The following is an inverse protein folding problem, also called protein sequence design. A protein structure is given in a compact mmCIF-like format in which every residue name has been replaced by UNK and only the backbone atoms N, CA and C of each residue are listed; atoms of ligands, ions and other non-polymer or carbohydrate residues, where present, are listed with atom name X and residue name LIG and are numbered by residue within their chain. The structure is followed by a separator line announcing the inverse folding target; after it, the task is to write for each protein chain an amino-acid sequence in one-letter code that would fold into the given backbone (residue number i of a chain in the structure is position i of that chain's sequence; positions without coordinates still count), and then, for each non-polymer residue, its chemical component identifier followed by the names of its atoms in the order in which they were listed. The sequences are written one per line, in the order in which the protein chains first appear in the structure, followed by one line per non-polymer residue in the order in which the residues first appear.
data_IF_789829021368
#
_entry.id   IF_789829021368
#
_cell.length_a   1.000
_cell.length_b   1.000
_cell.length_c   1.000
_cell.angle_alpha   90.00
_cell.angle_beta   90.00
_cell.angle_gamma   90.00
#
_symmetry.space_group_name_H-M   'P 1'
#
loop_
_entity.id
_entity.type
_entity.pdbx_description
1 polymer ?
#
# COMPACT_ATOMS: atom_id res chain seq x y z
N UNK A 1 -5.75 28.92 13.84
CA UNK A 1 -6.68 27.64 14.16
C UNK A 1 -6.16 27.11 12.65
N UNK A 2 -5.37 26.19 12.48
CA UNK A 2 -5.20 25.49 11.31
C UNK A 2 -5.50 24.21 11.60
N UNK A 3 -6.58 23.66 11.17
CA UNK A 3 -7.12 22.19 11.14
C UNK A 3 -6.18 20.94 10.75
N UNK A 4 -6.55 20.15 11.53
CA UNK A 4 -6.01 18.52 10.57
C UNK A 4 -6.56 18.38 9.45
N UNK A 5 -5.49 18.39 8.47
CA UNK A 5 -5.42 17.78 6.91
C UNK A 5 -4.52 16.89 7.04
N UNK A 6 -3.42 16.44 7.26
CA UNK A 6 -1.89 16.12 7.31
C UNK A 6 -2.09 14.76 6.08
N UNK A 7 -3.58 13.95 6.38
CA UNK A 7 -3.21 13.31 5.53
C UNK A 7 -4.86 13.30 4.46
N UNK A 8 -4.90 14.53 3.64
CA UNK A 8 -6.12 14.29 2.33
C UNK A 8 -5.50 13.57 1.49
N UNK A 9 -6.11 12.44 0.97
CA UNK A 9 -5.41 11.72 0.04
C UNK A 9 -5.07 12.74 -1.11
N UNK A 10 -4.21 13.01 -1.88
CA UNK A 10 -4.32 13.90 -3.63
C UNK A 10 -5.46 12.97 -4.38
N UNK A 11 -6.24 13.33 -4.77
CA UNK A 11 -7.15 13.13 -6.06
C UNK A 11 -6.55 12.62 -7.02
N UNK A 12 -5.34 13.33 -7.52
CA UNK A 12 -4.52 13.43 -8.30
C UNK A 12 -3.46 12.32 -8.26
N UNK A 13 -3.07 11.65 -7.20
CA UNK A 13 -2.27 10.28 -6.80
C UNK A 13 -2.68 9.47 -7.18
N UNK A 14 -3.79 8.76 -6.68
CA UNK A 14 -4.71 7.85 -7.19
C UNK A 14 -4.79 7.76 -8.61
N UNK A 15 -6.08 9.19 -9.17
CA UNK A 15 -6.32 8.90 -10.27
C UNK A 15 -4.86 8.70 -11.54
N UNK A 16 -3.85 9.01 -11.39
CA UNK A 16 -2.53 8.72 -12.06
C UNK A 16 -2.16 7.81 -12.08
N UNK A 17 -2.61 6.99 -10.74
CA UNK A 17 -1.58 5.58 -10.91
C UNK A 17 -2.70 4.26 -11.55
N UNK A 18 -3.85 4.63 -11.33
CA UNK A 18 -5.25 4.30 -12.02
C UNK A 18 -4.72 4.26 -13.63
N UNK A 19 -4.64 5.46 -13.86
CA UNK A 19 -4.65 5.72 -15.64
C UNK A 19 -3.36 5.41 -16.07
N UNK A 20 -1.87 5.26 -14.96
CA UNK A 20 -1.06 4.48 -15.76
C UNK A 20 -1.10 2.97 -15.84
N UNK A 21 -1.78 2.12 -14.93
CA UNK A 21 -2.19 0.88 -14.92
C UNK A 21 -2.70 0.71 -16.34
N UNK A 22 -3.65 1.75 -16.51
CA UNK A 22 -5.30 1.36 -17.24
C UNK A 22 -4.05 1.25 -18.57
N UNK A 23 -3.20 2.24 -19.01
CA UNK A 23 -2.29 2.61 -20.10
C UNK A 23 -1.64 1.35 -20.13
N UNK A 24 -0.69 0.81 -19.03
CA UNK A 24 0.11 -0.28 -19.56
C UNK A 24 -0.71 -1.66 -19.78
N UNK A 25 -1.84 -1.63 -19.14
CA UNK A 25 -2.73 -3.40 -19.65
C UNK A 25 -3.33 -2.58 -21.05
N UNK A 26 -3.67 -1.80 -21.81
CA UNK A 26 -4.46 -1.47 -22.96
C UNK A 26 -2.88 -1.74 -24.17
N UNK A 27 -1.85 -1.28 -23.37
CA UNK A 27 -0.21 -1.60 -24.56
C UNK A 27 0.30 -2.36 -24.04
N UNK A 28 0.27 -3.61 -23.19
CA UNK A 28 0.77 -4.33 -22.64
C UNK A 28 0.73 -5.61 -23.63
N UNK A 29 2.01 -6.14 -24.36
CA UNK A 29 1.81 -7.36 -25.39
C UNK A 29 0.78 -8.66 -25.13
N UNK A 30 0.42 -8.80 -24.16
CA UNK A 30 -0.47 -9.86 -23.30
C UNK A 30 -1.95 -8.74 -22.56
N UNK A 31 -2.58 -9.39 -23.42
CA UNK A 31 -3.83 -8.37 -23.24
C UNK A 31 -4.43 -8.89 -21.50
N UNK A 32 -4.96 -8.24 -20.90
CA UNK A 32 -5.75 -8.60 -19.49
C UNK A 32 -6.66 -8.22 -19.52
N UNK A 33 -7.77 -8.95 -18.63
CA UNK A 33 -9.20 -7.91 -18.61
C UNK A 33 -9.04 -6.69 -17.56
N UNK A 34 -9.83 -5.71 -17.97
CA UNK A 34 -10.04 -4.60 -17.48
C UNK A 34 -10.30 -4.97 -16.37
N UNK A 35 -10.06 -3.97 -15.45
CA UNK A 35 -10.32 -3.39 -13.99
C UNK A 35 -12.06 -3.57 -14.17
N UNK A 36 -12.42 -3.55 -12.47
CA UNK A 36 -13.77 -3.64 -11.99
C UNK A 36 -14.38 -2.15 -11.16
N UNK A 37 -15.48 -2.00 -10.67
CA UNK A 37 -15.58 -1.13 -9.46
C UNK A 37 -14.33 -1.19 -8.27
N UNK A 38 -13.69 -2.58 -8.61
CA UNK A 38 -13.23 -2.60 -6.87
C UNK A 38 -11.59 -1.87 -6.90
N UNK A 39 -11.64 -1.18 -8.36
CA UNK A 39 -10.31 -0.39 -8.33
C UNK A 39 -10.42 1.13 -7.90
N UNK A 40 -11.70 1.57 -8.17
CA UNK A 40 -12.44 3.00 -7.43
C UNK A 40 -12.48 2.11 -6.35
N UNK A 41 -13.00 1.20 -5.60
CA UNK A 41 -13.07 1.06 -4.44
C UNK A 41 -11.66 1.21 -3.24
N UNK A 42 -10.73 0.37 -4.21
CA UNK A 42 -9.56 0.30 -3.57
C UNK A 42 -8.79 1.66 -3.66
N UNK A 43 -8.95 2.35 -4.39
CA UNK A 43 -8.25 4.01 -4.58
C UNK A 43 -9.08 4.82 -3.79
N UNK A 44 -10.30 4.74 -3.05
CA UNK A 44 -10.92 5.65 -2.37
C UNK A 44 -10.35 6.25 -1.26
N UNK A 45 -10.35 7.65 -1.01
CA UNK A 45 -9.35 8.41 -0.10
C UNK A 45 -9.05 7.63 1.15
N UNK A 46 -10.26 7.08 2.13
CA UNK A 46 -10.18 6.42 2.99
C UNK A 46 -9.42 5.27 3.46
N UNK A 47 -9.03 4.94 1.81
CA UNK A 47 -8.05 3.28 1.52
C UNK A 47 -6.86 3.83 1.28
N UNK A 48 -5.77 4.78 1.25
CA UNK A 48 -4.74 5.40 0.83
C UNK A 48 -4.05 4.00 0.71
N UNK A 49 -3.48 3.37 -0.43
CA UNK A 49 -2.12 2.16 -0.49
C UNK A 49 -1.10 2.40 0.13
N UNK A 50 -0.76 3.84 0.44
CA UNK A 50 0.53 3.78 1.03
C UNK A 50 0.25 4.28 2.38
N UNK A 51 -0.83 4.34 3.14
CA UNK A 51 -1.51 4.07 4.56
C UNK A 51 -1.12 3.72 5.36
N UNK A 52 -0.74 2.01 4.33
CA UNK A 52 0.25 1.19 5.95
C UNK A 52 1.49 1.51 5.84
N UNK A 53 2.23 1.74 4.22
CA UNK A 53 3.28 2.34 4.64
C UNK A 53 3.86 3.03 5.02
N UNK A 54 2.86 4.32 5.22
CA UNK A 54 3.68 5.61 6.03
C UNK A 54 3.00 5.70 7.32
N UNK A 55 2.19 4.84 8.00
CA UNK A 55 1.70 5.00 9.65
C UNK A 55 2.86 4.27 10.29
N UNK A 56 3.15 4.90 11.19
CA UNK A 56 3.69 4.29 12.31
C UNK A 56 2.57 4.49 13.62
N UNK A 57 2.71 3.34 14.46
CA UNK A 57 1.73 3.80 15.79
C UNK A 57 2.63 4.00 17.07
N UNK A 58 4.01 4.15 16.88
CA UNK A 58 4.54 4.64 17.69
C UNK A 58 5.69 5.41 17.15
N UNK A 59 6.70 5.84 18.43
CA UNK A 59 7.91 6.59 17.80
C UNK A 59 9.32 5.41 17.78
N UNK A 60 9.21 4.28 17.78
CA UNK A 60 10.52 3.25 17.62
C UNK A 60 10.30 2.81 15.75
N UNK A 61 8.31 2.75 16.19
CA UNK A 61 8.33 2.56 13.99
C UNK A 61 8.61 3.89 13.48
N UNK A 62 7.77 4.87 13.95
CA UNK A 62 8.33 5.99 13.27
C UNK A 62 9.92 6.09 12.60
N UNK A 63 10.80 5.84 14.09
CA UNK A 63 12.51 6.32 13.35
C UNK A 63 13.08 5.47 12.65
N UNK A 64 12.17 3.93 12.41
CA UNK A 64 12.63 2.69 12.07
C UNK A 64 12.48 2.69 10.41
N UNK A 65 10.63 3.33 10.22
CA UNK A 65 10.19 3.68 8.95
C UNK A 65 11.24 5.01 8.41
N UNK A 66 11.83 6.40 9.43
CA UNK A 66 11.97 7.25 8.59
C UNK A 66 13.69 6.93 8.35
N UNK A 67 14.33 5.57 8.64
CA UNK A 67 15.76 5.49 8.13
C UNK A 67 15.79 4.87 6.90
N UNK A 68 14.82 4.29 5.96
CA UNK A 68 14.50 3.79 4.87
C UNK A 68 13.62 4.41 3.88
N UNK A 69 12.98 3.19 2.88
CA UNK A 69 11.94 3.51 2.02
C UNK A 69 11.17 4.38 2.41
N UNK A 70 10.40 4.64 3.01
CA UNK A 70 9.69 5.92 3.79
C UNK A 70 10.33 6.89 3.33
N UNK A 71 11.18 7.08 3.81
CA UNK A 71 12.02 8.30 3.85
C UNK A 71 12.86 9.06 2.44
N UNK A 72 12.75 8.29 1.72
CA UNK A 72 13.49 8.02 0.24
C UNK A 72 12.17 8.51 -0.37
N UNK A 73 10.66 7.56 -0.14
CA UNK A 73 9.79 8.25 -1.08
C UNK A 73 9.57 9.41 -0.77
N UNK A 74 9.41 10.09 0.73
CA UNK A 74 8.66 11.55 0.74
C UNK A 74 10.03 12.52 0.45
N UNK A 75 11.18 11.97 0.26
CA UNK A 75 11.69 12.92 0.21
C UNK A 75 12.62 12.86 -1.85
N UNK A 76 11.99 12.46 -2.42
CA UNK A 76 12.28 12.01 -3.44
C UNK A 76 11.95 13.35 -4.53
N UNK A 77 12.33 13.28 -5.68
CA UNK A 77 12.05 14.66 -6.93
C UNK A 77 10.06 14.14 -7.40
N UNK A 78 9.89 15.38 -6.66
CA UNK A 78 8.26 15.60 -6.89
C UNK A 78 7.42 16.86 -7.69
N UNK A 79 6.54 16.86 -7.93
CA UNK A 79 5.86 18.47 -8.47
C UNK A 79 5.28 18.66 -7.61
N UNK A 80 5.38 20.04 -7.42
CA UNK A 80 4.62 21.21 -5.94
C UNK A 80 3.61 20.65 -5.38
N UNK A 81 2.33 19.99 -5.97
CA UNK A 81 1.71 19.80 -5.24
C UNK A 81 1.56 18.50 -3.97
N UNK A 82 2.50 17.62 -5.01
CA UNK A 82 2.87 16.52 -4.30
C UNK A 82 3.55 16.90 -3.13
N UNK A 83 4.69 17.73 -3.18
CA UNK A 83 5.48 18.58 -1.86
C UNK A 83 5.26 18.70 -1.31
N UNK A 84 4.04 20.12 -1.14
CA UNK A 84 2.86 20.47 -0.59
C UNK A 84 2.05 18.82 0.13
N UNK A 85 1.40 18.46 -0.07
CA UNK A 85 0.63 17.04 0.63
C UNK A 85 1.98 16.37 1.54
N UNK A 86 2.79 16.26 0.86
CA UNK A 86 3.62 15.40 1.63
C UNK A 86 4.68 16.31 2.82
N UNK A 87 4.83 17.20 2.48
CA UNK A 87 5.77 18.18 3.66
C UNK A 87 5.03 17.74 5.23
N UNK A 88 3.74 17.89 5.40
CA UNK A 88 3.58 17.87 6.57
C UNK A 88 3.73 16.24 7.40
N UNK A 89 3.59 15.06 6.62
CA UNK A 89 3.97 13.92 6.79
C UNK A 89 5.47 14.08 6.93
N UNK A 90 6.53 14.49 6.14
CA UNK A 90 7.65 14.29 6.44
C UNK A 90 8.50 15.14 7.42
N UNK A 91 7.76 16.49 7.87
CA UNK A 91 7.43 17.11 9.10
C UNK A 91 7.81 15.96 10.19
N UNK A 92 6.59 14.91 10.17
CA UNK A 92 6.89 14.18 11.12
C UNK A 92 7.65 13.21 11.24
N UNK A 93 8.32 12.72 10.37
CA UNK A 93 9.57 12.27 10.17
C UNK A 93 10.85 12.44 10.48
N UNK A 94 11.04 14.02 10.22
CA UNK A 94 12.12 14.52 10.37
C UNK A 94 12.38 14.99 11.99
N UNK A 95 10.81 14.57 12.67
CA UNK A 95 10.68 15.42 14.16
C UNK A 95 10.31 17.07 13.95
N UNK A 96 10.14 17.29 13.13
CA UNK A 96 9.83 19.01 12.60
C UNK A 96 8.36 19.32 13.11
N UNK A 97 7.82 18.27 12.88
CA UNK A 97 6.13 18.82 13.43
C UNK A 97 6.09 18.56 15.12
N UNK A 98 4.71 19.57 15.34
CA UNK A 98 4.26 19.02 16.94
C UNK A 98 3.21 18.02 16.86
N UNK A 99 3.89 17.95 18.86
CA UNK A 99 3.75 16.72 19.30
C UNK A 99 2.28 16.21 18.94
N UNK A 100 1.08 17.25 18.97
CA UNK A 100 -0.47 16.58 19.10
C UNK A 100 -0.38 16.39 17.17
N UNK A 101 0.29 16.70 16.56
CA UNK A 101 0.33 16.09 14.93
C UNK A 101 1.12 14.54 14.99
N UNK A 102 1.84 14.67 15.85
CA UNK A 102 2.81 13.24 15.90
C UNK A 102 1.67 12.14 16.48
N UNK A 103 1.17 12.66 18.09
CA UNK A 103 0.13 11.74 18.32
C UNK A 103 -1.12 11.37 17.24
N UNK A 104 -1.91 12.65 17.29
CA UNK A 104 -2.90 12.44 15.75
C UNK A 104 -2.57 11.72 14.71
N UNK A 105 -1.26 11.47 14.14
CA UNK A 105 -0.43 10.30 13.30
C UNK A 105 -1.07 8.64 14.06
N UNK A 106 -0.19 8.60 15.42
CA UNK A 106 -0.47 7.64 15.60
C UNK A 106 -1.20 7.45 16.02
N UNK A 107 -2.64 7.68 16.46
CA UNK A 107 -3.83 7.54 16.42
C UNK A 107 -4.70 6.60 14.80
N UNK A 108 -3.85 6.90 14.26
CA UNK A 108 -4.96 6.33 13.10
C UNK A 108 -4.58 4.80 12.85
N UNK A 109 -5.88 4.30 12.61
CA UNK A 109 -5.61 2.86 12.78
C UNK A 109 -5.40 2.34 11.32
N UNK A 110 -5.00 1.59 11.30
CA UNK A 110 -5.13 0.69 10.27
C UNK A 110 -6.50 0.19 9.73
N UNK A 111 -7.21 0.34 8.85
CA UNK A 111 -8.91 0.33 8.58
C UNK A 111 -9.29 -1.37 8.31
N UNK A 112 -9.59 -2.32 8.69
CA UNK A 112 -9.71 -3.70 8.51
C UNK A 112 -10.28 -4.04 6.65
N UNK A 113 -9.91 -3.27 6.05
CA UNK A 113 -10.73 -3.49 4.60
C UNK A 113 -10.03 -4.26 3.81
N UNK A 114 -8.40 -4.98 4.41
CA UNK A 114 -7.97 -5.97 3.74
C UNK A 114 -8.26 -7.09 3.80
N UNK A 115 -9.12 -7.70 4.59
CA UNK A 115 -9.27 -9.35 4.53
C UNK A 115 -10.35 -10.02 4.34
N UNK A 116 -11.53 -8.72 3.13
CA UNK A 116 -12.60 -9.07 3.17
C UNK A 116 -12.18 -9.83 1.23
N UNK A 117 -11.27 -9.20 0.77
CA UNK A 117 -10.73 -9.17 -0.55
C UNK A 117 -9.94 -10.05 -0.86
N UNK A 118 -9.31 -10.74 -0.06
CA UNK A 118 -8.34 -12.42 0.57
C UNK A 118 -9.29 -13.48 0.60
N UNK A 119 -10.51 -13.65 -0.23
CA UNK A 119 -11.42 -14.84 0.46
C UNK A 119 -11.59 -15.43 -0.86
N UNK A 120 -10.86 -15.60 -2.19
CA UNK A 120 -10.90 -16.08 -3.38
C UNK A 120 -9.15 -16.18 -4.31
N UNK A 121 -9.53 -16.39 -5.14
CA UNK A 121 -8.46 -16.70 -6.18
C UNK A 121 -8.00 -15.41 -6.77
N UNK A 122 -7.66 -15.01 -7.70
CA UNK A 122 -7.80 -13.91 -8.21
C UNK A 122 -9.10 -13.50 -8.64
N UNK A 123 -8.87 -12.21 -8.58
CA UNK A 123 -10.71 -11.28 -9.14
C UNK A 123 -11.15 -11.81 -10.02
N UNK A 124 -10.23 -11.64 -11.12
CA UNK A 124 -10.11 -12.43 -12.59
C UNK A 124 -10.53 -13.79 -12.83
N UNK A 125 -10.62 -14.93 -12.05
CA UNK A 125 -10.82 -15.94 -11.57
C UNK A 125 -9.49 -16.88 -12.21
N UNK A 126 -9.50 -18.05 -13.16
CA UNK A 126 -7.90 -18.38 -13.49
C UNK A 126 -6.80 -17.71 -13.89
N UNK A 127 -7.00 -16.34 -14.15
CA UNK A 127 -5.80 -15.50 -14.66
C UNK A 127 -6.24 -14.28 -13.94
N UNK A 128 -4.76 -13.29 -13.34
CA UNK A 128 -5.38 -12.56 -13.27
C UNK A 128 -5.47 -11.19 -13.73
N UNK A 129 -6.78 -9.77 -13.62
CA UNK A 129 -7.48 -8.80 -14.04
C UNK A 129 -6.64 -8.02 -13.73
N UNK A 130 -6.91 -6.80 -14.21
CA UNK A 130 -6.49 -5.08 -13.98
C UNK A 130 -6.41 -5.00 -12.32
N UNK A 131 -7.75 -5.41 -11.72
CA UNK A 131 -8.06 -5.38 -10.17
C UNK A 131 -7.23 -6.36 -9.41
N UNK A 132 -6.25 -6.91 -9.72
CA UNK A 132 -5.53 -7.50 -9.07
C UNK A 132 -4.52 -7.53 -8.96
N UNK A 133 -3.73 -7.05 -10.18
CA UNK A 133 -2.60 -5.88 -9.75
C UNK A 133 -2.30 -4.63 -9.13
N UNK A 134 -3.43 -4.48 -8.79
CA UNK A 134 -3.51 -2.96 -7.85
C UNK A 134 -3.61 -3.49 -6.30
N UNK A 135 -4.33 -5.02 -6.07
CA UNK A 135 -5.08 -5.31 -4.96
C UNK A 135 -3.40 -5.92 -4.55
N UNK A 136 -2.83 -6.62 -5.02
CA UNK A 136 -1.39 -7.41 -5.03
C UNK A 136 -0.63 -6.39 -4.94
N UNK A 137 -0.70 -5.32 -5.53
CA UNK A 137 0.70 -4.13 -4.58
C UNK A 137 0.53 -3.59 -3.79
N UNK A 138 -0.86 -3.57 -3.51
CA UNK A 138 -1.44 -3.20 -2.00
C UNK A 138 -1.19 -3.91 -1.07
N UNK A 139 -0.85 -5.35 -1.12
CA UNK A 139 -1.22 -6.71 0.02
C UNK A 139 0.70 -6.53 -0.17
N UNK A 140 1.30 -6.14 -0.93
CA UNK A 140 2.71 -5.85 -0.62
C UNK A 140 3.49 -5.07 -0.29
N UNK A 141 2.76 -3.70 -0.02
CA UNK A 141 2.90 -2.52 0.70
C UNK A 141 2.72 -2.65 2.00
N UNK A 142 1.16 -3.23 2.17
CA UNK A 142 0.97 -3.70 3.59
C UNK A 142 1.95 -4.66 4.56
N UNK A 143 2.34 -5.86 3.91
CA UNK A 143 3.48 -6.82 4.25
C UNK A 143 4.26 -5.92 4.87
N UNK A 144 4.84 -5.37 3.86
CA UNK A 144 6.27 -4.30 4.66
C UNK A 144 6.02 -3.52 5.36
N UNK A 145 4.93 -3.40 5.77
CA UNK A 145 4.51 -2.58 7.21
C UNK A 145 4.51 -3.38 8.90
N UNK A 146 4.78 -4.40 8.44
CA UNK A 146 4.95 -5.64 9.48
C UNK A 146 6.28 -5.86 9.63
N UNK A 147 7.20 -5.30 9.01
CA UNK A 147 8.30 -5.56 9.21
C UNK A 147 9.06 -6.66 8.27
N UNK A 148 8.38 -7.31 7.66
CA UNK A 148 8.47 -8.19 6.60
C UNK A 148 9.14 -7.89 5.00
N UNK A 149 10.48 -8.31 4.36
CA UNK A 149 10.90 -7.68 3.60
C UNK A 149 10.63 -9.23 2.05
N UNK A 150 10.46 -10.30 2.62
CA UNK A 150 10.42 -11.43 1.64
C UNK A 150 8.90 -11.79 1.15
N UNK A 151 8.75 -12.21 0.25
CA UNK A 151 7.02 -12.66 -0.22
C UNK A 151 6.72 -14.07 0.47
N UNK A 152 7.76 -14.92 1.41
CA UNK A 152 7.70 -16.18 1.88
C UNK A 152 7.37 -15.65 3.14
N UNK A 153 7.57 -14.64 4.24
CA UNK A 153 7.69 -14.45 5.02
C UNK A 153 5.71 -13.79 5.53
N UNK A 154 5.91 -13.35 4.13
CA UNK A 154 4.63 -12.14 3.90
C UNK A 154 2.96 -12.67 4.77
N UNK A 155 3.06 -14.02 4.59
CA UNK A 155 1.63 -14.84 4.50
C UNK A 155 1.53 -15.18 6.06
N UNK A 156 2.67 -15.45 6.73
CA UNK A 156 2.22 -15.37 8.16
C UNK A 156 2.70 -14.16 9.27
N UNK A 157 3.67 -12.84 8.39
CA UNK A 157 3.16 -11.44 8.81
C UNK A 157 1.63 -11.19 9.17
N UNK A 158 1.41 -11.39 7.94
CA UNK A 158 -0.55 -10.86 7.62
C UNK A 158 -1.06 -11.64 8.67
N UNK A 159 -0.82 -13.37 8.51
CA UNK A 159 -2.18 -14.32 9.72
C UNK A 159 -1.71 -13.43 11.27
N UNK A 160 -0.38 -13.43 11.49
CA UNK A 160 0.37 -12.53 12.38
C UNK A 160 -0.95 -11.20 13.45
N UNK A 161 -0.63 -10.57 12.31
CA UNK A 161 -0.95 -9.00 12.49
C UNK A 161 -2.72 -9.05 12.60
N UNK A 162 -3.40 -10.00 11.81
CA UNK A 162 -4.50 -10.21 11.85
C UNK A 162 -4.90 -10.89 13.77
N UNK A 163 -4.45 -11.61 13.98
CA UNK A 163 -4.96 -11.75 15.46
C UNK A 163 -5.65 -13.27 15.53
N UNK A 164 -6.07 -13.59 14.28
CA UNK A 164 -6.40 -14.94 14.08
C UNK A 164 -6.01 -15.76 12.99
N UNK A 165 -6.31 -17.24 12.47
CA UNK A 165 -6.06 -17.91 11.91
C UNK A 165 -6.97 -17.41 10.62
N UNK A 166 -5.99 -16.32 8.97
CA UNK A 166 -6.16 -15.95 8.01
C UNK A 166 -7.56 -17.25 7.54
N UNK A 167 -8.37 -17.23 7.14
CA UNK A 167 -9.54 -18.22 6.21
C UNK A 167 -7.89 -19.03 5.38
N UNK A 168 -8.59 -20.08 5.36
CA UNK A 168 -7.61 -21.34 4.54
C UNK A 168 -7.40 -21.02 3.22
N UNK A 169 -8.55 -19.67 2.72
CA UNK A 169 -7.77 -19.04 1.81
C UNK A 169 -6.69 -17.59 1.45
N UNK A 170 -5.87 -17.92 2.10
CA UNK A 170 -4.55 -17.02 1.54
C UNK A 170 -4.35 -17.06 0.11
N UNK A 171 -4.99 -17.83 -0.50
CA UNK A 171 -4.99 -18.42 -1.95
C UNK A 171 -4.67 -17.46 -3.14
N UNK A 172 -5.15 -16.12 -2.75
CA UNK A 172 -4.85 -14.80 -3.31
C UNK A 172 -2.96 -14.51 -2.94
N UNK A 173 -2.66 -14.01 -1.92
CA UNK A 173 -1.49 -14.41 -1.69
C UNK A 173 -0.11 -14.94 -2.97
N UNK A 174 -0.73 -16.68 -2.10
CA UNK A 174 -0.30 -17.45 -2.56
C UNK A 174 -0.05 -17.90 -4.13
N UNK A 175 -1.38 -17.01 -4.56
CA UNK A 175 -1.21 -17.29 -6.00
C UNK A 175 -0.26 -16.26 -6.86
N UNK A 176 -0.11 -15.02 -6.09
CA UNK A 176 0.60 -14.13 -6.47
C UNK A 176 2.26 -14.37 -5.91
N UNK A 177 2.53 -14.99 -5.09
CA UNK A 177 3.91 -14.98 -5.19
C UNK A 177 4.91 -16.30 -5.49
N UNK A 178 3.67 -17.63 -6.14
CA UNK A 178 4.25 -18.52 -7.06
C UNK A 178 4.26 -17.95 -8.39
N UNK A 179 4.09 -16.95 -8.80
CA UNK A 179 3.30 -16.48 -10.42
C UNK A 179 5.54 -16.18 -10.47
N UNK A 180 5.47 -16.37 -12.19
CA UNK A 180 7.15 -15.87 -12.12
C UNK A 180 7.63 -14.88 -12.47
N UNK A 181 6.48 -13.99 -13.00
CA UNK A 181 6.28 -12.82 -12.97
C UNK A 181 6.83 -11.88 -11.72
N UNK A 182 5.79 -12.02 -10.82
CA UNK A 182 6.10 -11.88 -9.20
C UNK A 182 7.23 -12.24 -9.01
N UNK A 183 7.67 -13.39 -9.14
CA UNK A 183 9.29 -13.26 -8.82
C UNK A 183 10.52 -12.40 -9.35
N UNK A 184 10.31 -12.46 -10.47
CA UNK A 184 10.65 -11.39 -11.53
C UNK A 184 10.98 -10.40 -10.27
N UNK A 185 9.67 -9.58 -10.24
CA UNK A 185 9.53 -8.32 -9.82
C UNK A 185 10.02 -7.56 -8.79
N UNK A 186 9.84 -8.83 -7.47
CA UNK A 186 10.10 -8.83 -6.06
C UNK A 186 11.27 -9.81 -6.15
N UNK A 187 12.41 -9.64 -6.77
CA UNK A 187 13.35 -10.42 -6.57
C UNK A 187 14.30 -9.80 -5.42
N UNK A 188 14.31 -8.42 -5.45
CA UNK A 188 15.06 -8.10 -4.34
C UNK A 188 14.49 -7.57 -3.32
N UNK A 189 13.61 -8.08 -3.15
CA UNK A 189 11.96 -7.65 -1.75
C UNK A 189 11.59 -7.22 -2.32
N UNK A 190 10.49 -7.18 -1.66
CA UNK A 190 9.04 -6.55 -1.42
C UNK A 190 9.45 -4.83 -1.37
N UNK A 191 8.84 -4.12 -2.33
CA UNK A 191 9.31 -2.37 -2.71
C UNK A 191 7.46 -1.67 -2.81
#
# INVERSE_FOLDING_TARGET
MVGLSVLTPLPAASELAVDIIAYLVENASRLVKRGTYLIDVIHEDKLDPNFALLLSRNDEELKAKGAGLVSELLSGPFYDPKIAADSGLLGIYNGEAADAAKEGFFKQLPRPITIRLLRFGFIGGEEPREDDFHLGAWIARIVLTLGVQTSEEAAQAVEKSYGKPLPEKVAYWRAWVSKPSWKKVYAEGLH
#
